data_IF_171245907940
#
_entry.id   IF_171245907940
#
_cell.length_a   1.000
_cell.length_b   1.000
_cell.length_c   1.000
_cell.angle_alpha   90.00
_cell.angle_beta   90.00
_cell.angle_gamma   90.00
#
_symmetry.space_group_name_H-M   'P 1'
#
loop_
_entity.id
_entity.type
_entity.pdbx_description
1 polymer ?
#
# COMPACT_ATOMS: atom_id res chain seq x y z
N UNK A 1 -24.08 -19.05 0.94
CA UNK A 1 -22.73 -19.59 1.56
C UNK A 1 -22.21 -20.33 0.26
N UNK A 2 -21.50 -20.07 -0.16
CA UNK A 2 -21.27 -21.37 -1.27
C UNK A 2 -20.43 -22.23 -0.79
N UNK A 3 -20.10 -23.65 -1.20
CA UNK A 3 -19.75 -24.64 -0.91
C UNK A 3 -18.30 -25.25 -2.15
N UNK A 4 -17.30 -25.24 -1.61
CA UNK A 4 -15.83 -25.47 -2.38
C UNK A 4 -15.19 -27.03 -1.83
N UNK A 5 -14.55 -28.01 -2.78
CA UNK A 5 -13.69 -28.26 -2.40
C UNK A 5 -12.83 -27.79 -2.48
N UNK A 6 -11.83 -28.38 -1.59
CA UNK A 6 -10.41 -28.71 -1.54
C UNK A 6 -9.99 -28.00 -3.31
N UNK A 7 -9.79 -28.71 -4.40
CA UNK A 7 -9.49 -28.53 -5.51
C UNK A 7 -9.88 -27.24 -6.06
N UNK A 8 -11.40 -26.56 -6.04
CA UNK A 8 -12.06 -25.54 -6.58
C UNK A 8 -11.58 -24.70 -5.96
N UNK A 9 -11.13 -24.30 -4.47
CA UNK A 9 -10.63 -23.51 -3.97
C UNK A 9 -9.43 -23.25 -4.28
N UNK A 10 -8.38 -23.86 -4.33
CA UNK A 10 -6.88 -23.93 -4.99
C UNK A 10 -7.51 -23.31 -6.46
N UNK A 11 -7.85 -23.62 -7.12
CA UNK A 11 -7.94 -23.16 -8.53
C UNK A 11 -8.76 -21.81 -8.84
N UNK A 12 -10.09 -21.54 -7.83
CA UNK A 12 -10.32 -20.19 -7.18
C UNK A 12 -9.14 -19.15 -7.19
N UNK A 13 -7.96 -19.68 -6.34
CA UNK A 13 -7.04 -19.01 -5.62
C UNK A 13 -5.70 -18.78 -7.33
N UNK A 14 -5.77 -19.79 -7.90
CA UNK A 14 -4.98 -19.43 -8.86
C UNK A 14 -5.34 -18.67 -9.88
N UNK A 15 -6.28 -19.21 -10.30
CA UNK A 15 -7.42 -18.13 -10.91
C UNK A 15 -7.54 -16.42 -11.10
N UNK A 16 -8.19 -16.40 -9.75
CA UNK A 16 -7.50 -14.59 -9.59
C UNK A 16 -6.26 -14.22 -9.26
N UNK A 17 -5.26 -15.02 -9.28
CA UNK A 17 -4.02 -14.28 -9.21
C UNK A 17 -3.30 -14.41 -9.98
N UNK A 18 -4.17 -14.80 -11.44
CA UNK A 18 -3.80 -14.83 -12.81
C UNK A 18 -2.16 -16.13 -13.19
N UNK A 19 -2.62 -16.86 -12.05
CA UNK A 19 -1.21 -18.02 -12.26
C UNK A 19 -1.55 -19.16 -12.83
N UNK A 20 -3.14 -19.18 -13.34
CA UNK A 20 -3.71 -20.53 -13.90
C UNK A 20 -4.25 -20.03 -15.00
N UNK A 21 -4.41 -20.78 -16.09
CA UNK A 21 -4.56 -20.30 -17.75
C UNK A 21 -3.96 -19.25 -18.22
N UNK A 22 -4.33 -18.80 -19.64
CA UNK A 22 -3.74 -17.30 -20.16
C UNK A 22 -3.31 -16.66 -19.19
N UNK A 23 -2.41 -16.08 -19.83
CA UNK A 23 -2.00 -14.60 -18.96
C UNK A 23 -3.78 -14.03 -18.81
N UNK A 24 -4.35 -13.01 -18.07
CA UNK A 24 -5.13 -11.89 -17.79
C UNK A 24 -4.63 -10.82 -18.26
N UNK A 25 -3.57 -10.60 -18.02
CA UNK A 25 -2.77 -9.06 -17.84
C UNK A 25 -1.23 -8.86 -19.01
N UNK A 26 -1.03 -8.15 -19.09
CA UNK A 26 -0.19 -7.70 -20.45
C UNK A 26 0.14 -6.73 -20.38
N UNK A 27 1.75 -6.31 -20.49
CA UNK A 27 2.50 -4.99 -20.33
C UNK A 27 1.78 -4.24 -18.82
N UNK A 28 2.53 -3.00 -19.10
CA UNK A 28 1.92 -1.50 -18.17
C UNK A 28 0.68 -2.14 -17.59
N UNK A 29 -0.37 -1.86 -18.56
CA UNK A 29 -1.65 -1.91 -18.29
C UNK A 29 -2.15 -2.95 -17.30
N UNK A 30 -1.69 -4.39 -17.73
CA UNK A 30 -1.89 -5.35 -16.93
C UNK A 30 -1.22 -4.87 -15.75
N UNK A 31 0.00 -4.33 -15.27
CA UNK A 31 0.30 -3.79 -13.62
C UNK A 31 -1.01 -3.54 -12.68
N UNK A 32 -0.87 -1.97 -13.79
CA UNK A 32 -1.96 -1.12 -13.21
C UNK A 32 -3.62 -2.38 -12.81
N UNK A 33 -4.06 -3.49 -13.78
CA UNK A 33 -4.79 -3.59 -13.30
C UNK A 33 -4.95 -4.71 -12.40
N UNK A 34 -3.40 -4.91 -12.44
CA UNK A 34 -3.41 -6.17 -11.33
C UNK A 34 -3.32 -5.63 -9.97
N UNK A 35 -2.66 -4.42 -9.70
CA UNK A 35 -2.39 -3.63 -8.43
C UNK A 35 -3.89 -3.42 -8.15
N UNK A 36 -4.58 -2.60 -8.86
CA UNK A 36 -5.49 -2.33 -8.46
C UNK A 36 -6.44 -3.36 -8.11
N UNK A 37 -6.50 -4.98 -8.70
CA UNK A 37 -7.08 -5.15 -8.55
C UNK A 37 -6.87 -6.31 -6.48
N UNK A 38 -5.70 -6.38 -6.15
CA UNK A 38 -5.02 -6.67 -5.46
C UNK A 38 -5.07 -5.49 -4.09
N UNK A 39 -5.32 -4.32 -4.86
CA UNK A 39 -5.19 -2.78 -3.81
C UNK A 39 -3.50 -2.32 -3.70
N UNK A 40 -2.62 -3.62 -2.94
CA UNK A 40 -1.68 -2.87 -2.53
C UNK A 40 -0.48 -4.52 -3.46
N UNK A 41 1.05 -3.99 -3.66
CA UNK A 41 2.19 -5.06 -3.55
C UNK A 41 2.99 -4.57 -2.89
N UNK A 42 3.61 -5.68 -1.73
CA UNK A 42 4.65 -5.17 -1.19
C UNK A 42 5.54 -5.00 -1.86
N UNK A 43 6.34 -3.27 -1.16
CA UNK A 43 7.75 -3.56 -1.51
C UNK A 43 9.00 -3.80 -0.64
N UNK A 44 9.20 -4.92 -1.36
CA UNK A 44 10.60 -5.53 -0.46
C UNK A 44 12.18 -4.97 -0.99
N UNK A 45 12.50 -4.51 -0.47
CA UNK A 45 14.17 -4.19 -1.17
C UNK A 45 15.24 -5.57 -0.98
N UNK A 46 15.04 -6.22 -0.84
CA UNK A 46 15.69 -7.96 -0.78
C UNK A 46 15.91 -8.39 -2.38
N UNK A 47 17.46 -8.29 -2.90
CA UNK A 47 17.31 -8.25 -4.44
C UNK A 47 18.37 -9.12 -4.86
N UNK A 48 18.35 -10.36 -4.19
CA UNK A 48 18.90 -11.59 -4.46
C UNK A 48 18.67 -12.10 -5.77
N UNK A 49 17.21 -12.75 -6.38
CA UNK A 49 17.15 -13.50 -7.31
C UNK A 49 15.97 -12.10 -7.94
N UNK A 50 15.77 -10.94 -7.43
CA UNK A 50 14.78 -10.15 -8.39
C UNK A 50 13.61 -9.67 -6.65
N UNK A 51 13.64 -8.44 -6.95
CA UNK A 51 12.76 -7.54 -5.93
C UNK A 51 11.29 -8.38 -5.61
N UNK A 52 10.93 -8.15 -4.40
CA UNK A 52 9.62 -8.86 -4.28
C UNK A 52 8.51 -8.71 -5.19
N UNK A 53 8.15 -7.04 -5.50
CA UNK A 53 7.46 -6.80 -6.45
C UNK A 53 7.35 -7.46 -7.80
N UNK A 54 8.51 -6.89 -8.10
CA UNK A 54 8.83 -7.63 -9.68
C UNK A 54 8.87 -9.48 -9.48
N UNK A 55 9.07 -9.83 -8.82
CA UNK A 55 8.76 -11.55 -8.77
C UNK A 55 7.36 -11.70 -9.18
N UNK A 56 6.64 -10.85 -7.79
CA UNK A 56 5.19 -10.74 -8.28
C UNK A 56 4.26 -10.56 -9.68
N UNK A 57 5.14 -9.28 -10.21
CA UNK A 57 4.31 -8.95 -11.40
C UNK A 57 4.55 -9.83 -12.64
N UNK A 58 6.26 -10.20 -12.86
CA UNK A 58 6.91 -11.27 -13.66
C UNK A 58 6.03 -12.50 -13.37
N UNK A 59 5.47 -13.23 -13.24
CA UNK A 59 4.88 -14.75 -12.69
C UNK A 59 3.25 -14.19 -13.52
N UNK A 60 2.75 -12.92 -13.47
CA UNK A 60 1.30 -12.92 -13.39
C UNK A 60 1.03 -11.92 -15.06
N UNK A 61 1.99 -10.89 -15.11
CA UNK A 61 2.03 -9.87 -16.39
C UNK A 61 2.34 -10.58 -17.23
N UNK A 62 2.05 -10.83 -18.99
CA UNK A 62 2.92 -11.04 -20.34
C UNK A 62 3.59 -9.85 -20.53
N UNK A 63 5.17 -10.28 -20.84
CA UNK A 63 5.79 -9.27 -21.75
C UNK A 63 6.29 -8.49 -20.42
N UNK A 64 5.88 -9.09 -18.50
CA UNK A 64 6.41 -7.57 -18.03
C UNK A 64 8.17 -7.80 -17.99
N UNK A 65 8.78 -6.73 -17.90
CA UNK A 65 9.78 -6.55 -17.93
C UNK A 65 9.85 -5.18 -16.45
N UNK A 66 11.11 -5.20 -15.42
CA UNK A 66 11.19 -4.31 -14.72
C UNK A 66 11.52 -2.29 -15.26
N UNK A 67 11.37 -2.27 -16.08
CA UNK A 67 11.32 -1.04 -16.90
C UNK A 67 9.83 -0.76 -17.03
N UNK A 68 9.12 -1.45 -16.87
CA UNK A 68 7.50 -0.98 -16.81
C UNK A 68 6.96 -0.43 -15.39
N UNK A 69 7.40 -1.14 -14.85
CA UNK A 69 7.29 -1.07 -12.86
C UNK A 69 8.00 0.17 -12.39
N UNK A 70 9.12 0.37 -13.22
CA UNK A 70 9.69 1.73 -12.52
C UNK A 70 9.21 2.94 -13.64
N UNK A 71 8.83 3.16 -14.63
CA UNK A 71 8.10 3.95 -15.38
C UNK A 71 6.87 4.32 -14.54
N UNK A 72 6.08 3.33 -14.34
CA UNK A 72 4.69 3.79 -13.73
C UNK A 72 4.98 3.91 -12.46
N UNK A 73 5.83 3.91 -11.58
CA UNK A 73 6.33 4.66 -10.49
C UNK A 73 7.17 6.09 -10.26
N UNK A 74 8.14 5.86 -11.23
CA UNK A 74 8.80 6.92 -11.15
C UNK A 74 8.76 7.91 -12.23
N UNK A 75 8.34 7.74 -13.49
CA UNK A 75 7.73 8.78 -14.62
C UNK A 75 6.65 8.74 -14.87
N UNK A 76 5.53 7.63 -14.88
CA UNK A 76 4.12 8.54 -15.03
C UNK A 76 3.02 8.78 -14.00
N UNK A 77 3.84 8.50 -12.65
CA UNK A 77 3.19 8.62 -11.27
C UNK A 77 1.77 7.82 -11.02
N UNK A 78 1.73 6.67 -12.17
CA UNK A 78 0.64 6.27 -11.48
C UNK A 78 0.30 5.03 -10.31
N UNK A 79 1.64 5.17 -10.12
CA UNK A 79 1.80 4.27 -8.70
C UNK A 79 2.40 4.70 -7.56
N UNK A 80 2.76 4.93 -6.94
CA UNK A 80 3.42 5.51 -5.72
C UNK A 80 3.96 4.31 -4.54
N UNK A 81 5.22 4.50 -4.10
CA UNK A 81 5.65 3.99 -2.85
C UNK A 81 4.93 4.80 -1.86
N UNK A 82 4.13 3.81 -0.86
CA UNK A 82 3.56 4.49 0.56
C UNK A 82 3.04 3.31 1.54
N UNK A 83 2.99 3.89 2.85
CA UNK A 83 2.83 2.64 3.97
C UNK A 83 1.37 1.92 3.41
N UNK A 84 1.32 0.87 3.02
CA UNK A 84 0.14 -0.26 3.48
C UNK A 84 -0.06 -1.31 3.44
N UNK A 85 -0.20 -1.78 4.92
CA UNK A 85 -0.15 -3.38 5.34
C UNK A 85 1.76 -3.20 5.67
N UNK A 86 2.81 -2.92 4.94
CA UNK A 86 4.27 -2.43 4.93
C UNK A 86 4.41 -1.55 4.12
N UNK A 87 5.85 -1.52 4.06
CA UNK A 87 6.15 -0.66 2.75
C UNK A 87 5.46 -0.93 1.27
N UNK A 88 4.59 -0.36 0.59
CA UNK A 88 4.36 -1.24 -0.70
C UNK A 88 4.09 0.05 -2.04
N UNK A 89 3.66 -0.66 -3.01
CA UNK A 89 3.63 0.04 -4.01
C UNK A 89 1.63 0.18 -3.90
N UNK A 90 0.93 1.37 -4.17
CA UNK A 90 -0.26 1.70 -4.47
C UNK A 90 -0.49 2.28 -5.74
N UNK A 91 -1.76 2.42 -6.39
CA UNK A 91 -2.45 3.31 -6.92
C UNK A 91 -2.53 4.36 -6.23
N UNK A 92 -1.83 6.14 -7.32
CA UNK A 92 -1.92 6.95 -6.84
C UNK A 92 -3.29 7.62 -6.66
N UNK A 93 -4.14 7.18 -7.43
CA UNK A 93 -5.45 7.11 -7.18
C UNK A 93 -5.97 6.99 -5.76
N UNK A 94 -5.23 5.93 -5.06
CA UNK A 94 -5.95 5.53 -3.50
C UNK A 94 -5.19 6.59 -2.71
N UNK A 95 -4.27 7.63 -3.50
CA UNK A 95 -3.80 8.84 -2.42
C UNK A 95 -4.75 8.96 -1.38
N UNK A 96 -6.04 9.79 -1.46
CA UNK A 96 -6.95 10.73 -0.49
C UNK A 96 -7.07 9.40 0.34
N UNK A 97 -7.39 8.17 0.28
CA UNK A 97 -8.05 7.09 1.22
C UNK A 97 -6.69 7.15 2.52
N UNK A 98 -5.65 7.16 2.12
CA UNK A 98 -4.42 7.44 3.52
C UNK A 98 -4.69 8.78 3.89
N UNK A 99 -5.13 9.61 3.41
CA UNK A 99 -5.49 10.93 4.51
C UNK A 99 -5.19 10.94 6.41
N UNK A 100 -6.05 10.33 6.70
CA UNK A 100 -5.83 9.77 8.15
C UNK A 100 -4.96 9.65 8.55
N UNK A 101 -4.00 8.78 7.55
CA UNK A 101 -2.61 8.25 7.96
C UNK A 101 -1.55 9.54 8.18
N UNK A 102 -1.88 10.19 7.19
CA UNK A 102 -0.66 11.95 6.80
C UNK A 102 -1.15 12.75 8.00
N UNK A 103 -2.55 12.81 8.32
CA UNK A 103 -2.67 13.66 9.70
C UNK A 103 -2.33 13.15 10.49
N UNK A 104 -2.49 11.49 11.07
CA UNK A 104 -1.95 10.96 12.24
C UNK A 104 -0.30 11.30 12.77
N UNK A 105 0.18 11.29 11.55
CA UNK A 105 2.23 12.04 11.26
C UNK A 105 2.20 13.20 11.18
N UNK A 106 1.46 14.08 10.63
CA UNK A 106 1.21 15.82 10.99
C UNK A 106 1.11 15.87 12.52
N UNK A 107 0.15 15.09 12.77
CA UNK A 107 -0.08 15.77 14.45
C UNK A 107 1.21 14.79 15.38
N UNK A 108 1.78 13.66 15.13
CA UNK A 108 2.88 13.20 15.76
C UNK A 108 4.18 13.87 15.33
N UNK A 109 4.13 14.27 14.06
CA UNK A 109 5.85 15.20 14.21
C UNK A 109 5.61 16.71 14.95
N UNK A 110 4.20 16.89 15.40
CA UNK A 110 4.30 17.79 16.73
C UNK A 110 5.22 17.48 18.08
N UNK A 111 5.40 16.62 18.07
CA UNK A 111 6.34 15.80 19.68
C UNK A 111 7.90 16.33 19.02
N UNK A 112 8.31 16.42 17.88
CA UNK A 112 9.65 16.74 17.54
C UNK A 112 9.47 18.16 16.84
N UNK A 113 9.47 19.44 18.34
CA UNK A 113 9.69 20.67 17.46
C UNK A 113 10.99 20.99 17.08
N UNK A 114 11.90 20.45 17.30
CA UNK A 114 13.36 20.49 16.81
C UNK A 114 13.39 20.07 15.37
N UNK A 115 12.85 19.38 14.92
CA UNK A 115 12.23 19.17 13.45
C UNK A 115 11.99 19.85 12.83
N UNK A 116 11.40 21.06 13.15
CA UNK A 116 10.62 22.16 12.15
C UNK A 116 11.83 23.10 11.51
N UNK A 117 12.79 23.59 11.79
CA UNK A 117 14.31 23.84 11.60
C UNK A 117 14.96 22.97 10.89
N UNK A 118 14.61 21.80 10.66
CA UNK A 118 15.29 20.96 9.81
C UNK A 118 14.50 20.56 8.64
N UNK A 119 13.29 20.46 8.99
CA UNK A 119 12.31 20.80 7.54
C UNK A 119 12.44 21.42 6.51
N UNK A 120 12.65 22.56 7.21
CA UNK A 120 13.01 23.93 6.28
C UNK A 120 13.94 23.78 5.40
N UNK A 121 15.19 23.29 6.44
CA UNK A 121 16.68 23.26 5.05
C UNK A 121 16.20 22.38 4.26
N UNK A 122 15.76 21.08 4.51
CA UNK A 122 15.65 20.18 2.96
C UNK A 122 14.23 20.74 1.96
N UNK A 123 13.24 21.55 2.74
CA UNK A 123 12.42 22.41 1.85
C UNK A 123 13.97 23.16 0.83
N UNK A 124 14.58 23.79 1.44
CA UNK A 124 15.31 24.82 0.91
C UNK A 124 16.26 23.92 0.08
N UNK A 125 16.36 22.76 0.37
CA UNK A 125 17.70 22.85 -0.38
C UNK A 125 17.20 21.57 -1.61
N UNK A 126 15.60 20.90 -1.54
CA UNK A 126 15.14 20.19 -2.87
C UNK A 126 15.02 20.96 -3.75
N UNK A 127 14.37 22.61 -3.32
CA UNK A 127 13.95 23.29 -4.14
C UNK A 127 15.47 24.33 -4.93
N UNK A 128 16.20 23.96 -4.40
CA UNK A 128 17.56 24.39 -5.25
C UNK A 128 18.39 23.19 -5.96
N UNK A 129 18.50 22.08 -5.30
CA UNK A 129 19.33 20.89 -6.18
C UNK A 129 18.02 19.63 -6.33
N UNK A 130 16.82 19.90 -6.32
CA UNK A 130 15.96 19.27 -6.77
C UNK A 130 16.18 17.60 -5.66
N UNK A 131 15.94 16.37 -6.00
CA UNK A 131 15.58 15.05 -5.47
C UNK A 131 16.66 14.51 -4.64
N UNK A 132 16.45 14.48 -3.21
CA UNK A 132 18.17 14.05 -2.09
C UNK A 132 17.46 12.59 -1.65
N UNK A 133 18.58 12.31 -1.02
CA UNK A 133 18.22 11.12 -0.23
C UNK A 133 19.30 11.60 1.21
N UNK A 134 19.47 11.06 2.00
CA UNK A 134 19.52 10.95 2.92
C UNK A 134 21.42 11.24 3.38
N UNK A 135 21.96 10.85 2.19
CA UNK A 135 23.26 11.03 2.08
C UNK A 135 23.63 12.31 1.47
N UNK A 136 22.98 12.91 0.85
CA UNK A 136 23.15 14.20 0.23
C UNK A 136 22.86 15.52 1.04
N UNK A 137 22.55 15.25 2.36
CA UNK A 137 22.05 16.68 3.18
C UNK A 137 22.65 16.29 4.76
N UNK A 138 23.27 16.29 4.84
CA UNK A 138 23.67 15.73 6.66
C UNK A 138 22.81 16.92 7.59
N UNK A 139 21.97 16.85 7.88
CA UNK A 139 21.37 17.68 9.26
C UNK A 139 21.78 17.48 10.76
N UNK A 140 22.00 18.22 11.29
CA UNK A 140 22.19 18.57 12.55
C UNK A 140 21.14 18.04 13.39
N UNK A 141 21.50 17.54 14.79
CA UNK A 141 20.44 17.65 15.31
C UNK A 141 20.72 16.06 16.08
N UNK A 142 20.33 15.65 17.59
CA UNK A 142 20.35 14.18 18.12
C UNK A 142 19.01 13.91 18.55
N UNK A 143 17.70 13.53 17.61
CA UNK A 143 16.87 12.57 18.84
C UNK A 143 16.33 11.02 18.12
N UNK A 144 15.87 10.54 19.07
CA UNK A 144 15.24 9.30 18.71
C UNK A 144 13.88 9.41 17.98
N UNK A 145 13.94 9.21 16.68
CA UNK A 145 12.46 9.30 15.82
C UNK A 145 12.02 8.08 15.35
N UNK A 146 10.62 7.80 15.35
CA UNK A 146 9.87 6.60 15.06
C UNK A 146 8.46 6.83 14.45
N UNK A 147 8.22 6.54 13.11
CA UNK A 147 7.37 6.40 12.40
C UNK A 147 6.02 6.59 12.49
N UNK A 148 4.71 7.39 12.56
CA UNK A 148 3.35 7.09 13.30
C UNK A 148 2.84 5.61 12.38
N UNK A 149 3.63 5.88 10.97
CA UNK A 149 2.75 5.09 10.00
C UNK A 149 3.34 3.88 9.13
N UNK A 150 4.23 3.48 9.72
CA UNK A 150 4.88 2.49 9.54
C UNK A 150 6.15 1.93 10.39
N UNK A 151 6.94 0.86 9.98
CA UNK A 151 7.70 0.47 11.39
C UNK A 151 9.40 0.99 11.22
N UNK A 152 9.45 2.20 10.27
CA UNK A 152 10.88 2.74 10.01
C UNK A 152 10.82 3.95 11.63
N UNK A 153 11.97 3.72 12.10
CA UNK A 153 12.78 4.14 13.21
C UNK A 153 14.29 4.31 12.99
N UNK A 154 14.59 5.43 13.78
CA UNK A 154 16.30 5.47 13.89
C UNK A 154 16.81 7.14 14.45
N UNK A 155 18.12 6.96 14.65
CA UNK A 155 18.88 8.03 15.29
C UNK A 155 19.48 8.99 14.01
N UNK A 156 19.53 8.44 12.56
CA UNK A 156 20.16 9.67 11.92
C UNK A 156 19.16 10.46 11.61
N UNK A 157 19.63 11.58 12.04
CA UNK A 157 18.66 13.15 11.67
C UNK A 157 18.13 12.96 10.41
N UNK A 158 18.71 12.73 9.13
CA UNK A 158 18.93 13.24 7.98
C UNK A 158 17.11 11.85 7.68
N UNK A 159 17.80 10.91 7.97
CA UNK A 159 16.85 10.23 7.47
C UNK A 159 15.22 10.53 8.11
N UNK A 160 15.94 10.63 9.36
CA UNK A 160 14.54 10.60 10.43
C UNK A 160 13.92 11.94 9.62
N UNK A 161 14.45 12.98 9.23
CA UNK A 161 13.64 14.20 8.60
C UNK A 161 12.73 14.01 7.65
N UNK A 162 13.17 13.27 6.63
CA UNK A 162 12.87 13.04 5.39
C UNK A 162 11.87 11.68 5.26
N UNK A 163 11.87 10.97 6.19
CA UNK A 163 10.94 9.78 6.31
C UNK A 163 9.59 10.66 7.50
N UNK A 164 9.96 11.26 8.15
CA UNK A 164 8.76 12.34 8.87
C UNK A 164 7.85 12.82 7.61
N UNK A 165 8.94 13.99 6.82
CA UNK A 165 8.49 14.44 5.95
C UNK A 165 7.45 13.66 4.36
N UNK A 166 7.80 12.38 4.40
CA UNK A 166 7.65 11.42 3.68
C UNK A 166 6.05 10.93 4.44
N UNK A 167 5.95 10.69 5.65
CA UNK A 167 4.60 10.18 6.33
C UNK A 167 3.82 11.00 6.37
N UNK A 168 3.90 12.33 6.59
CA UNK A 168 3.43 13.52 6.46
C UNK A 168 2.71 13.94 4.60
N UNK A 169 3.21 13.11 4.00
CA UNK A 169 2.96 13.01 2.62
C UNK A 169 3.25 14.07 2.14
N UNK A 170 4.05 15.23 2.31
CA UNK A 170 4.84 16.67 1.38
C UNK A 170 6.02 15.82 0.85
N UNK A 171 6.81 14.84 1.51
CA UNK A 171 7.83 14.10 -0.05
C UNK A 171 6.78 13.00 0.03
N UNK A 172 7.10 12.41 -1.67
CA UNK A 172 7.16 11.06 -2.15
C UNK A 172 8.46 10.54 -2.48
N UNK A 173 8.81 9.11 -2.66
CA UNK A 173 9.95 8.24 -3.28
C UNK A 173 10.30 9.05 -4.61
N UNK A 174 10.91 9.99 -5.13
CA UNK A 174 11.36 10.24 -6.63
C UNK A 174 11.83 8.95 -7.41
N UNK A 175 12.84 8.37 -6.69
CA UNK A 175 13.23 7.70 -7.06
C UNK A 175 14.14 6.47 -6.39
N UNK A 176 14.41 5.03 -6.89
CA UNK A 176 15.29 4.36 -5.80
C UNK A 176 16.60 4.25 -6.20
N UNK A 177 17.90 4.00 -6.21
CA UNK A 177 18.93 3.63 -6.00
C UNK A 177 19.40 2.36 -5.47
N UNK A 178 19.58 1.58 -5.82
CA UNK A 178 19.61 0.16 -4.98
C UNK A 178 18.45 0.01 -4.14
N UNK A 179 18.96 0.03 -2.15
CA UNK A 179 17.67 0.40 -1.77
C UNK A 179 17.71 1.81 -0.99
N UNK A 180 18.56 2.73 -1.46
CA UNK A 180 18.66 4.30 -1.48
C UNK A 180 17.18 4.30 -1.77
N UNK A 181 16.56 5.81 -1.02
CA UNK A 181 15.25 6.04 -1.43
C UNK A 181 15.81 7.88 -1.57
N UNK A 182 15.73 8.38 -3.05
CA UNK A 182 15.38 9.86 -3.42
C UNK A 182 14.40 9.86 -2.83
N UNK A 183 14.15 11.56 -2.36
CA UNK A 183 12.90 12.04 -2.08
C UNK A 183 12.84 13.45 -2.81
N UNK A 184 11.19 13.98 -3.29
CA UNK A 184 10.93 14.81 -3.84
C UNK A 184 9.89 15.52 -3.31
N UNK A 185 9.47 16.67 -3.35
CA UNK A 185 8.32 17.04 -2.85
C UNK A 185 7.03 16.51 -3.52
N UNK A 186 5.76 15.81 -3.13
CA UNK A 186 4.54 15.23 -3.40
C UNK A 186 4.12 16.14 -4.85
N UNK A 187 3.82 17.67 -4.49
CA UNK A 187 3.12 18.26 -5.46
C UNK A 187 3.62 18.89 -6.77
N UNK A 188 5.32 17.79 -6.76
CA UNK A 188 5.55 18.26 -8.22
C UNK A 188 4.97 17.07 -9.36
N UNK A 189 4.68 16.09 -8.93
CA UNK A 189 4.82 14.87 -9.37
C UNK A 189 3.03 14.26 -9.08
N UNK A 190 1.99 14.33 -8.19
CA UNK A 190 0.69 13.96 -7.84
C UNK A 190 0.20 15.35 -8.19
N UNK A 191 -0.94 14.44 -8.99
CA UNK A 191 -1.74 15.78 -9.53
C UNK A 191 -2.90 16.38 -8.15
N UNK A 192 -3.39 17.52 -8.47
CA UNK A 192 -3.84 18.78 -8.02
C UNK A 192 -5.23 17.87 -7.05
N UNK A 193 -6.10 17.05 -8.14
CA UNK A 193 -6.91 16.54 -7.44
C UNK A 193 -6.69 15.60 -6.58
N UNK A 194 -5.65 14.60 -6.88
CA UNK A 194 -5.85 13.60 -6.00
C UNK A 194 -4.54 14.28 -4.97
N UNK A 195 -3.94 15.07 -5.05
CA UNK A 195 -3.00 15.35 -3.87
C UNK A 195 -4.23 16.38 -2.64
N UNK A 196 -4.62 17.18 -2.98
CA UNK A 196 -5.60 18.06 -2.08
C UNK A 196 -6.86 17.58 -2.03
N UNK A 197 -7.33 16.12 -2.68
CA UNK A 197 -8.91 15.61 -2.20
C UNK A 197 -8.91 15.73 -0.77
N UNK A 198 -9.68 15.72 -0.19
CA UNK A 198 -10.54 15.38 1.36
C UNK A 198 -10.11 13.47 1.27
N UNK A 199 -10.11 13.37 2.49
CA UNK A 199 -10.74 11.55 2.75
C UNK A 199 -12.06 11.61 1.68
N UNK A 200 -12.34 10.17 0.85
CA UNK A 200 -13.17 10.46 0.29
C UNK A 200 -14.17 9.21 1.60
N UNK A 201 -13.70 8.69 2.34
CA UNK A 201 -14.83 8.00 3.42
C UNK A 201 -14.54 8.52 4.64
N UNK A 202 -15.21 9.39 5.17
CA UNK A 202 -15.54 10.44 6.35
C UNK A 202 -15.61 9.74 7.67
N UNK A 203 -16.65 8.56 7.25
CA UNK A 203 -16.98 7.57 8.26
C UNK A 203 -15.67 6.41 8.88
N UNK A 204 -15.69 5.88 10.53
CA UNK A 204 -14.40 4.93 10.13
C UNK A 204 -14.91 3.93 10.09
N UNK A 205 -16.28 3.52 10.00
CA UNK A 205 -16.76 2.24 9.54
C UNK A 205 -16.70 1.63 7.98
N UNK A 206 -16.96 2.97 7.08
CA UNK A 206 -16.64 3.01 5.95
C UNK A 206 -15.34 2.91 5.02
N UNK A 207 -14.64 3.84 6.28
CA UNK A 207 -12.73 3.44 5.72
C UNK A 207 -12.34 1.60 6.20
N UNK A 208 -12.60 0.91 7.43
CA UNK A 208 -12.54 -0.16 7.31
C UNK A 208 -13.11 -1.06 6.50
N UNK A 209 -14.94 -0.24 5.99
CA UNK A 209 -15.10 -1.61 4.96
C UNK A 209 -13.96 -1.54 4.01
N UNK A 210 -13.59 -0.02 3.10
CA UNK A 210 -13.26 -0.40 2.08
C UNK A 210 -11.58 -1.34 2.20
N UNK A 211 -10.89 -0.80 3.74
CA UNK A 211 -9.84 -1.28 3.74
C UNK A 211 -9.85 -3.01 4.17
N UNK A 212 -10.83 -3.45 4.32
CA UNK A 212 -11.10 -5.00 4.68
C UNK A 212 -11.58 -5.51 3.42
N UNK A 213 -12.05 -4.77 2.53
CA UNK A 213 -12.36 -5.56 0.94
C UNK A 213 -11.95 -5.62 0.06
N UNK A 214 -10.51 -4.35 0.74
CA UNK A 214 -8.89 -4.50 0.02
C UNK A 214 -8.65 -5.75 -0.29
N UNK A 215 -8.37 -6.25 1.53
CA UNK A 215 -7.21 -7.06 2.13
C UNK A 215 -8.34 -8.65 1.44
N UNK A 216 -9.50 -8.60 1.33
CA UNK A 216 -10.29 -9.80 0.66
C UNK A 216 -9.78 -9.87 -0.08
N UNK A 217 -10.13 -9.22 -1.33
CA UNK A 217 -9.30 -8.92 -2.78
C UNK A 217 -8.19 -9.00 -2.76
N UNK A 218 -7.06 -8.67 -2.28
CA UNK A 218 -5.66 -9.01 -2.47
C UNK A 218 -5.67 -10.29 -2.12
N UNK A 219 -6.12 -11.21 -0.80
CA UNK A 219 -6.12 -12.71 -0.30
C UNK A 219 -6.79 -13.12 -1.48
N UNK A 220 -7.74 -12.89 -2.19
CA UNK A 220 -8.98 -13.69 -2.93
C UNK A 220 -9.93 -14.52 -1.69
N UNK A 221 -9.76 -15.47 -0.60
CA UNK A 221 -10.15 -16.16 0.26
C UNK A 221 -9.37 -16.30 1.22
N UNK A 222 -10.41 -15.24 2.28
CA UNK A 222 -10.08 -14.75 3.62
C UNK A 222 -10.97 -14.53 4.39
N UNK A 223 -9.99 -15.41 5.75
CA UNK A 223 -10.84 -15.79 6.81
C UNK A 223 -11.73 -14.02 7.92
N UNK A 224 -12.66 -14.45 8.68
CA UNK A 224 -12.64 -13.28 9.78
C UNK A 224 -12.30 -13.92 10.83
N UNK A 225 -10.97 -13.53 11.05
CA UNK A 225 -9.97 -13.69 12.41
C UNK A 225 -9.06 -13.04 12.23
N UNK A 226 -8.11 -12.56 13.45
CA UNK A 226 -7.15 -11.89 13.60
C UNK A 226 -6.13 -12.79 12.94
N UNK A 227 -5.03 -11.73 12.59
CA UNK A 227 -3.91 -12.11 11.26
C UNK A 227 -3.38 -11.10 10.64
N UNK A 228 -2.54 -11.59 9.96
CA UNK A 228 -1.53 -10.36 9.78
C UNK A 228 -1.99 -9.91 8.88
N UNK A 229 -3.01 -10.61 7.69
CA UNK A 229 -3.90 -9.77 6.96
C UNK A 229 -4.22 -8.26 7.20
N UNK A 230 -4.85 -7.50 8.29
CA UNK A 230 -5.36 -6.65 9.14
C UNK A 230 -3.91 -5.96 9.07
N UNK A 231 -2.82 -6.28 9.20
CA UNK A 231 -1.79 -4.45 9.26
C UNK A 231 -2.26 -3.50 8.75
N UNK A 232 -1.26 -2.54 9.31
CA UNK A 232 -2.02 -1.13 8.95
C UNK A 232 -3.26 -0.90 9.07
N UNK A 233 -4.36 -1.52 9.13
CA UNK A 233 -5.76 -0.81 9.48
C UNK A 233 -5.85 -1.16 11.26
N UNK A 234 -5.59 0.40 11.68
CA UNK A 234 -5.52 0.58 13.06
C UNK A 234 -6.79 0.55 13.46
N UNK A 235 -7.39 -0.09 14.82
CA UNK A 235 -8.75 0.13 15.75
C UNK A 235 -9.37 -0.86 14.99
N UNK A 236 -8.70 -1.56 14.13
CA UNK A 236 -9.96 -2.87 13.93
C UNK A 236 -9.29 -4.58 14.58
N UNK A 237 -10.08 -3.93 16.31
CA UNK A 237 -10.11 -5.11 16.96
C UNK A 237 -11.59 -5.89 16.07
N UNK A 238 -11.96 -6.92 16.89
CA UNK A 238 -12.63 -8.28 16.74
C UNK A 238 -14.03 -7.99 16.62
N UNK A 239 -15.01 -6.75 17.36
CA UNK A 239 -15.94 -6.23 16.79
C UNK A 239 -15.95 -5.27 15.93
N UNK A 240 -14.94 -4.80 15.97
CA UNK A 240 -14.96 -4.00 14.18
C UNK A 240 -15.21 -4.54 12.91
N UNK A 241 -14.37 -5.26 13.09
CA UNK A 241 -14.01 -6.39 12.35
C UNK A 241 -15.83 -7.24 11.85
N UNK A 242 -16.30 -7.73 12.86
CA UNK A 242 -17.25 -8.42 12.87
C UNK A 242 -18.51 -7.47 12.17
N UNK A 243 -18.31 -6.44 12.66
CA UNK A 243 -19.33 -5.41 12.06
C UNK A 243 -18.64 -4.82 10.28
N UNK A 244 -17.83 -5.14 9.97
CA UNK A 244 -17.95 -4.59 8.87
C UNK A 244 -17.94 -6.34 8.19
N UNK A 245 -17.87 -7.04 8.55
CA UNK A 245 -17.94 -8.13 7.61
C UNK A 245 -19.46 -8.79 7.83
N UNK A 246 -20.24 -8.18 8.87
CA UNK A 246 -22.13 -8.19 8.58
C UNK A 246 -21.94 -7.03 7.68
N UNK A 247 -21.59 -6.22 7.41
CA UNK A 247 -22.26 -4.88 6.49
C UNK A 247 -21.71 -5.46 5.29
N UNK A 248 -20.90 -5.72 4.71
CA UNK A 248 -20.25 -6.34 3.59
C UNK A 248 -20.79 -7.03 3.08
N UNK A 249 -21.37 -8.53 3.93
CA UNK A 249 -22.31 -9.44 3.62
C UNK A 249 -23.54 -9.06 3.10
N UNK A 250 -24.31 -7.99 4.16
CA UNK A 250 -25.32 -7.60 4.00
C UNK A 250 -25.50 -6.59 2.56
N UNK A 251 -24.14 -5.38 2.06
CA UNK A 251 -24.10 -5.07 0.96
C UNK A 251 -24.09 -5.52 -0.22
N UNK A 252 -24.05 -6.96 0.14
CA UNK A 252 -23.94 -8.31 -1.16
C UNK A 252 -22.22 -8.09 -1.87
N UNK A 253 -20.97 -7.26 -1.04
CA UNK A 253 -19.77 -6.74 -1.19
C UNK A 253 -18.95 -8.16 -1.66
N UNK A 254 -19.64 -9.08 -0.16
CA UNK A 254 -18.53 -10.47 -0.32
C UNK A 254 -19.49 -11.73 -0.34
N UNK A 255 -18.67 -12.78 -0.21
CA UNK A 255 -19.41 -14.09 0.01
C UNK A 255 -18.63 -14.72 0.80
N UNK A 256 -19.91 -15.52 1.27
CA UNK A 256 -18.99 -16.44 2.53
C UNK A 256 -18.81 -17.65 1.79
N UNK A 257 -17.69 -18.52 1.53
CA UNK A 257 -17.23 -19.86 1.45
C UNK A 257 -16.80 -20.94 2.43
N UNK A 258 -17.44 -21.91 2.43
CA UNK A 258 -17.03 -22.84 3.16
C UNK A 258 -16.15 -23.20 1.85
N UNK A 259 -14.88 -24.39 2.65
CA UNK A 259 -14.29 -25.15 1.91
C UNK A 259 -14.41 -27.00 2.78
N UNK A 260 -14.29 -27.55 1.57
CA UNK A 260 -14.55 -28.71 2.70
C UNK A 260 -12.94 -28.79 3.72
N UNK A 261 -13.32 -29.53 4.68
CA UNK A 261 -12.21 -29.94 5.66
C UNK A 261 -11.77 -28.67 6.08
N UNK A 262 -12.02 -27.61 5.43
CA UNK A 262 -11.66 -26.33 6.38
C UNK A 262 -12.77 -25.99 7.71
N UNK A 263 -12.18 -25.25 9.00
CA UNK A 263 -13.24 -25.28 9.71
C UNK A 263 -13.48 -23.49 10.08
N UNK A 264 -12.71 -23.05 9.09
CA UNK A 264 -13.11 -21.51 9.32
C UNK A 264 -13.75 -21.30 7.99
N UNK A 265 -15.01 -20.71 8.30
CA UNK A 265 -15.18 -19.70 7.20
C UNK A 265 -14.53 -18.96 6.27
N UNK A 266 -14.30 -18.92 4.82
CA UNK A 266 -13.27 -17.52 4.08
C UNK A 266 -14.43 -16.71 3.62
N UNK A 267 -13.98 -15.66 2.60
CA UNK A 267 -15.00 -15.09 2.41
C UNK A 267 -13.78 -14.42 1.22
N UNK A 268 -14.58 -14.14 0.23
CA UNK A 268 -14.32 -13.50 -1.28
C UNK A 268 -14.83 -12.41 -1.56
N UNK A 269 -14.86 -11.17 -2.52
CA UNK A 269 -15.54 -10.56 -2.52
C UNK A 269 -16.51 -11.16 -4.24
N UNK A 270 -17.69 -10.58 -4.26
CA UNK A 270 -18.82 -10.54 -4.53
C UNK A 270 -18.68 -10.76 -6.45
N UNK A 271 -17.66 -9.62 -6.65
CA UNK A 271 -16.96 -10.08 -8.34
C UNK A 271 -16.33 -10.96 -8.47
N UNK A 272 -15.91 -11.65 -7.68
CA UNK A 272 -14.65 -12.48 -7.76
C UNK A 272 -15.37 -14.12 -8.16
N UNK A 273 -16.44 -14.37 -7.74
CA UNK A 273 -17.72 -15.31 -8.06
C UNK A 273 -17.58 -15.99 -9.31
N UNK A 274 -17.37 -15.01 -10.38
CA UNK A 274 -17.53 -15.91 -12.00
C UNK A 274 -15.85 -16.39 -12.01
N UNK A 275 -15.22 -16.69 -11.16
CA UNK A 275 -14.15 -17.56 -10.97
C UNK A 275 -13.78 -18.87 -9.86
N UNK A 276 -15.24 -19.30 -9.43
CA UNK A 276 -15.47 -20.03 -8.70
C UNK A 276 -16.67 -21.13 -9.47
#
# INVERSE_FOLDING_TARGET
MIQLTKRQARQFMLLKHGLLDKYRFTGKQGILDFVRQVGCIQYDPIDVCGKNAELVLQSRIKGFTKNMLAELLYQDRILVDYPDKNLAIIPVEDWPYFERYRQAARQHAKRYPEMEALIEQVRAHIQNHGALSSDDLKLGGNFAWRSAIHWSSGNNTSRSVLEQMYSTGELIIHHKKGTRKYYDIAEKYIQPNLLNAPEPLEGELEHYKWRVLRRIGAVGLLWNRASDAWLNIWGLKAEQRNEVFRQLLHEARIVAVAVEQMKDILYCRAEDLPLI
#
